data_IF_906735955925
#
_entry.id   IF_906735955925
#
_cell.length_a   1.000
_cell.length_b   1.000
_cell.length_c   1.000
_cell.angle_alpha   90.00
_cell.angle_beta   90.00
_cell.angle_gamma   90.00
#
_symmetry.space_group_name_H-M   'P 1'
#
loop_
_entity.id
_entity.type
_entity.pdbx_description
1 polymer ?
#
# COMPACT_ATOMS: atom_id res chain seq x y z
N UNK A 1 15.90 -1.05 -21.29
CA UNK A 1 14.22 -0.80 -20.90
C UNK A 1 13.96 -0.23 -19.79
N UNK A 2 14.23 1.35 -20.08
CA UNK A 2 13.76 2.31 -18.47
C UNK A 2 12.29 2.35 -18.20
N UNK A 3 11.77 1.79 -17.08
CA UNK A 3 10.96 2.40 -15.93
C UNK A 3 11.69 3.04 -14.80
N UNK A 4 11.31 4.19 -14.41
CA UNK A 4 12.63 5.19 -13.57
C UNK A 4 11.57 4.38 -12.13
N UNK A 5 12.81 4.67 -11.48
CA UNK A 5 12.84 5.03 -9.85
C UNK A 5 11.71 5.52 -8.75
N UNK A 6 12.11 4.91 -7.39
CA UNK A 6 11.56 5.83 -6.72
C UNK A 6 12.10 5.08 -5.42
N UNK A 7 13.39 5.97 -4.73
CA UNK A 7 13.88 6.37 -3.17
C UNK A 7 13.42 5.68 -2.60
N UNK A 8 14.48 4.89 -1.82
CA UNK A 8 14.94 4.37 -0.91
C UNK A 8 14.44 5.64 0.45
N UNK A 9 13.91 5.30 0.84
CA UNK A 9 13.45 6.64 2.44
C UNK A 9 13.25 4.94 3.60
N UNK A 10 14.05 4.93 4.18
CA UNK A 10 13.74 4.28 5.64
C UNK A 10 13.58 5.58 6.57
N UNK A 11 12.11 5.07 6.55
CA UNK A 11 11.42 6.15 7.81
C UNK A 11 11.47 5.38 9.16
N UNK A 12 11.89 5.85 9.88
CA UNK A 12 11.54 5.74 11.70
C UNK A 12 10.41 4.37 11.60
N UNK A 13 10.80 3.58 12.36
CA UNK A 13 9.34 2.31 12.69
C UNK A 13 8.77 2.98 14.07
N UNK A 14 8.31 4.44 14.34
CA UNK A 14 7.73 4.32 15.43
C UNK A 14 6.01 3.92 15.57
N UNK A 15 6.32 3.00 16.42
CA UNK A 15 5.28 1.96 16.99
C UNK A 15 3.97 2.64 17.22
N UNK A 16 2.99 3.12 16.01
CA UNK A 16 1.88 4.25 16.44
C UNK A 16 1.11 3.31 16.73
N UNK A 17 0.41 3.70 17.37
CA UNK A 17 -0.63 3.28 18.58
C UNK A 17 -1.98 2.78 17.36
N UNK A 18 -2.37 0.99 17.71
CA UNK A 18 -3.08 0.08 16.48
C UNK A 18 -4.48 0.74 15.92
N UNK A 19 -5.20 1.87 16.45
CA UNK A 19 -5.90 2.39 15.26
C UNK A 19 -5.64 3.90 14.76
N UNK A 20 -4.96 4.62 14.66
CA UNK A 20 -4.38 6.44 13.91
C UNK A 20 -4.20 5.93 12.69
N UNK A 21 -4.81 6.06 11.45
CA UNK A 21 -4.17 6.17 10.28
C UNK A 21 -3.67 6.94 10.44
N UNK A 22 -2.60 7.67 9.99
CA UNK A 22 -1.88 8.87 9.62
C UNK A 22 -1.95 9.27 7.88
N UNK A 23 -2.06 10.71 8.54
CA UNK A 23 -2.30 11.00 7.01
C UNK A 23 -1.40 10.51 5.36
N UNK A 24 0.28 10.58 6.07
CA UNK A 24 1.29 9.75 5.26
C UNK A 24 0.95 8.22 5.60
N UNK A 25 0.58 7.51 5.78
CA UNK A 25 0.41 6.36 5.83
C UNK A 25 -0.95 5.83 4.99
N UNK A 26 -2.13 6.79 4.89
CA UNK A 26 -3.01 6.91 3.69
C UNK A 26 -2.85 7.33 2.47
N UNK A 27 -1.88 8.39 2.60
CA UNK A 27 -1.50 8.44 0.97
C UNK A 27 -0.36 8.08 0.58
N UNK A 28 0.51 6.95 1.40
CA UNK A 28 0.85 6.11 1.03
C UNK A 28 0.28 4.80 0.14
N UNK A 29 -0.75 4.29 0.75
CA UNK A 29 -1.44 3.31 0.51
C UNK A 29 -2.43 4.00 -0.48
N UNK A 30 -2.83 5.08 -1.19
CA UNK A 30 -3.28 5.64 -2.13
C UNK A 30 -2.25 4.90 -3.29
N UNK A 31 -0.78 5.76 -2.90
CA UNK A 31 -0.14 5.98 -4.51
C UNK A 31 0.40 4.21 -4.68
N UNK A 32 0.48 3.28 -3.53
CA UNK A 32 1.04 1.82 -3.42
C UNK A 32 -0.04 0.76 -4.08
N UNK A 33 -1.14 1.12 -3.64
CA UNK A 33 -2.34 0.20 -3.69
C UNK A 33 -2.72 -0.33 -5.45
N UNK A 34 -2.49 0.42 -6.36
CA UNK A 34 -2.87 -0.05 -7.74
C UNK A 34 -1.56 -0.68 -8.35
N UNK A 35 -0.59 -0.38 -7.51
CA UNK A 35 0.64 -1.30 -8.25
C UNK A 35 1.56 -2.42 -7.68
N UNK A 36 1.25 -2.43 -6.06
CA UNK A 36 1.71 -3.48 -5.40
C UNK A 36 0.80 -4.57 -4.45
N UNK A 37 1.29 -5.58 -4.34
CA UNK A 37 0.83 -6.48 -3.40
C UNK A 37 0.05 -5.77 -1.65
N UNK A 38 -0.75 -6.17 -1.54
CA UNK A 38 -1.34 -5.76 -0.20
C UNK A 38 -0.52 -6.25 1.20
N UNK A 39 -0.09 -7.42 0.73
CA UNK A 39 0.99 -7.70 1.91
C UNK A 39 2.00 -7.01 1.93
N UNK A 40 3.16 -6.49 0.75
CA UNK A 40 4.29 -5.52 0.88
C UNK A 40 3.74 -4.55 1.58
N UNK A 41 2.50 -3.77 0.77
CA UNK A 41 2.34 -2.89 1.40
C UNK A 41 2.15 -2.87 2.98
N UNK A 42 1.46 -4.04 3.53
CA UNK A 42 1.31 -4.07 5.12
C UNK A 42 2.79 -4.37 5.60
N UNK A 43 3.96 -5.09 5.16
CA UNK A 43 4.80 -4.82 5.43
C UNK A 43 5.88 -3.49 5.71
N UNK A 44 5.52 -2.44 4.45
CA UNK A 44 6.02 -0.99 4.19
C UNK A 44 5.47 -0.18 5.73
N UNK A 45 4.36 -0.63 5.87
CA UNK A 45 3.32 0.34 6.87
C UNK A 45 3.59 -0.41 8.47
N UNK A 46 3.98 -1.49 8.23
CA UNK A 46 4.02 -2.51 9.64
C UNK A 46 2.83 -2.43 10.41
N UNK A 47 1.96 -3.15 9.47
CA UNK A 47 -0.14 -2.86 9.65
C UNK A 47 0.04 -4.48 9.14
N UNK A 48 -0.73 -4.93 9.72
CA UNK A 48 -1.82 -6.19 9.49
C UNK A 48 -2.56 -6.15 8.15
N UNK A 49 -1.98 -7.04 7.19
CA UNK A 49 -2.99 -7.34 5.54
C UNK A 49 -4.22 -7.01 5.50
N UNK A 50 -4.78 -7.20 7.01
CA UNK A 50 -5.73 -7.34 7.15
C UNK A 50 -6.84 -5.93 6.92
N UNK A 51 -5.97 -4.89 8.24
CA UNK A 51 -6.09 -3.47 8.87
C UNK A 51 -5.98 -2.77 7.28
N UNK A 52 -5.10 -3.53 6.31
CA UNK A 52 -4.18 -2.58 4.92
C UNK A 52 -5.70 -2.81 4.15
N UNK A 53 -6.35 -4.05 3.94
CA UNK A 53 -7.16 -4.44 3.03
C UNK A 53 -8.43 -3.53 3.70
N UNK A 54 -9.04 -3.48 4.57
CA UNK A 54 -10.18 -2.77 5.35
C UNK A 54 -9.96 -1.74 5.14
N UNK A 55 -8.61 -0.75 5.33
CA UNK A 55 -8.31 0.65 4.99
C UNK A 55 -8.62 0.90 3.21
N UNK A 56 -8.27 -0.11 2.85
CA UNK A 56 -8.16 0.14 1.28
C UNK A 56 -9.82 -0.07 0.82
N UNK A 57 -10.37 -1.25 1.35
CA UNK A 57 -11.99 -0.84 0.78
C UNK A 57 -12.62 0.50 1.64
N UNK A 58 -12.35 0.42 2.78
CA UNK A 58 -12.95 1.89 2.96
C UNK A 58 -12.99 2.99 2.25
N UNK A 59 -11.51 3.39 1.56
CA UNK A 59 -11.61 4.19 0.85
C UNK A 59 -11.29 4.21 -0.43
N UNK A 60 -12.06 2.93 -0.96
CA UNK A 60 -12.48 2.49 -2.26
C UNK A 60 -11.50 2.47 -3.45
N UNK A 61 -10.16 1.64 -2.47
CA UNK A 61 -9.29 1.97 -3.51
C UNK A 61 -9.27 0.36 -4.15
N UNK A 62 -8.61 0.67 -5.63
CA UNK A 62 -8.80 -0.29 -6.58
C UNK A 62 -7.65 -1.11 -7.10
N UNK A 63 -7.46 -2.06 -7.53
CA UNK A 63 -5.91 -2.27 -8.18
C UNK A 63 -5.69 -1.91 -9.59
N UNK A 64 -4.77 -1.40 -9.93
CA UNK A 64 -4.78 -0.81 -11.67
C UNK A 64 -5.28 -2.19 -12.32
N UNK A 65 -5.74 -2.28 -13.88
CA UNK A 65 -5.55 -2.84 -14.56
C UNK A 65 -4.58 -4.01 -14.55
N UNK A 66 -4.01 -3.32 -15.19
CA UNK A 66 -2.59 -4.11 -14.99
C UNK A 66 -2.15 -4.66 -14.47
N UNK A 67 -2.22 -4.70 -12.94
CA UNK A 67 -1.75 -4.99 -11.77
C UNK A 67 -2.57 -6.50 -11.96
N UNK A 68 -4.08 -6.64 -12.05
CA UNK A 68 -4.60 -7.72 -11.88
C UNK A 68 -4.39 -8.32 -13.15
N UNK A 69 -4.43 -7.56 -14.52
CA UNK A 69 -4.10 -8.59 -15.75
C UNK A 69 -2.55 -9.21 -15.39
N UNK A 70 -1.50 -9.13 -14.57
CA UNK A 70 -0.04 -9.55 -14.53
C UNK A 70 -0.43 -10.46 -13.25
N UNK A 71 -1.52 -10.90 -12.63
CA UNK A 71 -1.77 -11.73 -11.41
C UNK A 71 -3.32 -12.54 -11.85
N UNK A 72 -3.72 -12.54 -13.28
CA UNK A 72 -4.67 -13.43 -13.86
C UNK A 72 -5.97 -13.62 -13.04
N UNK A 73 -6.08 -12.13 -12.83
CA UNK A 73 -7.36 -11.44 -11.85
C UNK A 73 -8.20 -10.80 -12.78
N UNK A 74 -7.98 -10.45 -14.09
CA UNK A 74 -8.66 -9.74 -14.91
C UNK A 74 -9.48 -10.22 -15.90
#
# INVERSE_FOLDING_TARGET
MAKKKAAKKKKKVVKKKKGLWSESETELLKKLFPTTPTAEIAAQLGRGTDAVKKKASRMKLRKSKRYLKSIGRA
#
